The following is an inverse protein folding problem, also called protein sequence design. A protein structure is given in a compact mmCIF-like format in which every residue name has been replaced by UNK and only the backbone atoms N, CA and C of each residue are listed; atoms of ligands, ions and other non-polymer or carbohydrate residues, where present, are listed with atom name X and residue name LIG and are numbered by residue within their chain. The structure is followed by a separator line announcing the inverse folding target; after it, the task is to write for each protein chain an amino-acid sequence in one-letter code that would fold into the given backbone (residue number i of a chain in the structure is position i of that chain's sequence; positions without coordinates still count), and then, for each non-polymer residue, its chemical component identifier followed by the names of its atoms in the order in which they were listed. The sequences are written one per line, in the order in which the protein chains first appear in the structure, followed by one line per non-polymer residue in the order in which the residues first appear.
data_IF_260465788506
#
_entry.id   IF_260465788506
#
_cell.length_a   1.000
_cell.length_b   1.000
_cell.length_c   1.000
_cell.angle_alpha   90.00
_cell.angle_beta   90.00
_cell.angle_gamma   90.00
#
_symmetry.space_group_name_H-M   'P 1'
#
loop_
_entity.id
_entity.type
_entity.pdbx_description
1 polymer ?
#
# COMPACT_ATOMS: atom_id res chain seq x y z
N UNK A 1 39.28 2.40 44.35
CA UNK A 1 39.05 3.44 45.75
C UNK A 1 40.07 2.77 46.81
N UNK A 2 41.13 3.89 47.17
CA UNK A 2 40.33 5.35 47.39
C UNK A 2 42.05 6.02 46.81
N UNK A 3 41.65 7.70 46.87
CA UNK A 3 42.40 8.75 47.20
C UNK A 3 43.92 9.06 46.83
N UNK A 4 44.21 10.40 46.41
CA UNK A 4 44.49 11.55 47.42
C UNK A 4 44.51 12.31 46.54
N UNK A 5 43.74 13.67 45.80
CA UNK A 5 43.69 14.72 45.18
C UNK A 5 44.42 16.09 46.76
N UNK A 6 45.07 16.52 46.14
CA UNK A 6 45.54 17.99 46.70
C UNK A 6 46.88 18.96 45.87
N UNK A 7 46.39 20.18 45.43
CA UNK A 7 45.70 21.26 45.56
C UNK A 7 45.82 21.83 44.16
N UNK A 8 44.93 22.40 43.54
CA UNK A 8 44.17 23.85 43.72
C UNK A 8 45.16 24.47 43.88
N UNK A 9 45.65 25.87 42.60
CA UNK A 9 44.58 26.76 42.01
C UNK A 9 44.75 27.82 42.93
N UNK A 10 45.57 28.76 41.83
CA UNK A 10 45.42 30.57 41.33
C UNK A 10 46.61 30.60 40.79
N UNK A 11 45.52 31.27 39.53
CA UNK A 11 45.08 32.77 38.99
C UNK A 11 46.73 33.80 38.54
N UNK A 12 46.27 33.68 37.11
CA UNK A 12 45.83 34.77 37.12
C UNK A 12 46.45 35.45 35.29
N UNK A 13 45.94 35.67 34.28
CA UNK A 13 45.17 36.34 33.67
C UNK A 13 45.72 37.00 32.00
N UNK A 14 45.41 35.87 30.95
CA UNK A 14 44.29 36.71 30.09
C UNK A 14 44.75 38.08 29.15
N UNK A 15 45.02 37.62 27.66
CA UNK A 15 44.98 38.97 26.82
C UNK A 15 44.93 38.26 25.35
N UNK A 16 44.31 37.96 24.35
CA UNK A 16 43.45 38.23 23.35
C UNK A 16 44.34 39.14 22.20
N UNK A 17 44.31 38.82 21.09
CA UNK A 17 44.19 39.23 19.72
C UNK A 17 45.40 40.16 18.59
N UNK A 18 45.95 39.08 17.50
CA UNK A 18 46.21 39.99 16.54
C UNK A 18 45.95 38.54 15.25
N UNK A 19 45.28 38.88 14.31
CA UNK A 19 44.50 39.82 13.14
C UNK A 19 45.77 40.04 12.28
N UNK A 20 45.80 39.61 11.17
CA UNK A 20 45.38 39.32 9.75
C UNK A 20 45.88 39.50 8.43
N UNK A 21 45.67 38.22 7.67
CA UNK A 21 46.05 38.43 6.31
C UNK A 21 47.69 38.51 5.79
N UNK A 22 48.20 37.18 5.16
CA UNK A 22 48.94 37.31 3.44
C UNK A 22 47.87 36.75 2.63
N UNK A 23 47.69 36.92 1.32
CA UNK A 23 46.80 36.04 0.43
C UNK A 23 47.92 35.54 -0.27
N UNK A 24 47.56 34.36 -0.59
CA UNK A 24 47.54 33.98 -2.30
C UNK A 24 46.75 32.76 -1.96
N UNK A 25 45.66 33.66 -3.03
CA UNK A 25 44.42 32.86 -4.33
C UNK A 25 45.46 31.72 -5.17
N UNK A 26 45.03 30.92 -6.08
CA UNK A 26 45.02 30.22 -6.66
C UNK A 26 43.62 29.52 -6.87
N UNK A 27 42.73 29.81 -7.59
CA UNK A 27 41.14 29.35 -7.78
C UNK A 27 41.51 28.18 -8.84
N UNK A 28 41.61 26.32 -8.63
CA UNK A 28 40.79 25.87 -9.74
C UNK A 28 39.65 25.43 -9.27
N UNK A 29 38.85 25.50 -10.58
CA UNK A 29 37.48 25.43 -10.85
C UNK A 29 37.22 24.37 -10.11
N UNK A 30 36.44 24.07 -9.03
CA UNK A 30 35.30 22.84 -8.63
C UNK A 30 34.73 22.67 -10.01
N UNK A 31 35.00 21.60 -11.42
CA UNK A 31 34.05 20.93 -12.22
C UNK A 31 33.36 20.18 -11.31
N UNK A 32 32.38 19.99 -10.95
CA UNK A 32 31.37 18.94 -10.20
C UNK A 32 31.39 18.29 -11.63
N UNK A 33 31.68 17.23 -11.89
CA UNK A 33 31.45 16.27 -12.66
C UNK A 33 30.17 15.20 -11.80
N UNK A 34 28.97 15.90 -12.45
CA UNK A 34 27.96 15.42 -12.32
C UNK A 34 28.06 13.51 -12.79
N UNK A 35 28.56 12.87 -12.37
CA UNK A 35 28.17 11.31 -12.77
C UNK A 35 26.79 11.34 -12.72
N UNK A 36 26.66 10.48 -13.83
CA UNK A 36 25.66 10.37 -14.44
C UNK A 36 24.89 9.57 -13.03
N UNK A 37 23.76 10.08 -12.79
CA UNK A 37 22.75 9.03 -11.63
C UNK A 37 22.62 7.79 -12.40
N UNK A 38 23.00 6.38 -12.04
CA UNK A 38 22.66 5.87 -12.19
C UNK A 38 21.15 5.84 -12.78
N UNK A 39 20.94 5.01 -14.21
CA UNK A 39 19.56 4.83 -14.59
C UNK A 39 19.05 4.21 -13.08
N UNK A 40 17.76 4.52 -12.87
CA UNK A 40 16.37 4.04 -12.06
C UNK A 40 16.22 3.00 -12.70
N UNK A 41 16.40 1.95 -13.30
CA UNK A 41 15.54 1.46 -13.91
C UNK A 41 14.78 0.79 -12.56
N UNK A 42 13.36 1.22 -12.38
CA UNK A 42 12.67 0.53 -11.49
C UNK A 42 12.09 -0.91 -12.28
N UNK A 43 13.12 -1.98 -11.82
CA UNK A 43 13.10 -3.33 -12.22
C UNK A 43 11.22 -3.79 -12.02
N UNK A 44 10.67 -4.24 -13.18
CA UNK A 44 8.96 -4.31 -13.25
C UNK A 44 9.04 -5.96 -12.77
N UNK A 45 7.94 -5.79 -11.62
CA UNK A 45 7.91 -7.57 -11.49
C UNK A 45 6.92 -8.45 -12.71
N UNK A 46 7.73 -9.18 -12.77
CA UNK A 46 7.13 -10.45 -13.74
C UNK A 46 6.24 -11.97 -13.14
N UNK A 47 5.15 -11.82 -12.86
CA UNK A 47 4.87 -12.93 -12.52
C UNK A 47 4.70 -13.97 -13.23
N UNK A 48 4.87 -15.42 -12.71
CA UNK A 48 5.26 -16.18 -13.03
C UNK A 48 3.62 -16.80 -14.08
N UNK A 49 4.08 -17.90 -15.08
CA UNK A 49 3.18 -18.21 -15.52
C UNK A 49 2.25 -19.25 -15.36
N UNK A 50 2.77 -19.69 -14.01
CA UNK A 50 2.24 -21.04 -12.89
C UNK A 50 1.87 -20.06 -11.52
N UNK A 51 1.11 -20.50 -11.42
CA UNK A 51 0.23 -20.16 -10.16
C UNK A 51 1.36 -20.53 -9.03
N UNK A 52 1.87 -19.65 -7.85
CA UNK A 52 2.97 -20.00 -7.05
C UNK A 52 2.14 -20.51 -5.89
N UNK A 53 2.68 -21.71 -4.91
CA UNK A 53 2.01 -22.24 -4.01
C UNK A 53 1.33 -21.70 -2.93
N UNK A 54 2.12 -20.68 -2.96
CA UNK A 54 1.75 -19.26 -1.73
C UNK A 54 1.12 -18.10 -2.09
N UNK A 55 0.45 -18.53 -3.28
CA UNK A 55 -0.51 -17.34 -3.59
C UNK A 55 -1.68 -16.94 -3.08
N UNK A 56 -1.70 -16.39 -2.17
CA UNK A 56 -2.87 -15.53 -1.81
C UNK A 56 -2.88 -14.20 -1.47
N UNK A 57 -4.63 -13.92 -1.72
CA UNK A 57 -5.22 -12.26 -1.54
C UNK A 57 -6.02 -12.05 -0.31
N UNK A 58 -6.57 -10.66 0.70
CA UNK A 58 -7.70 -10.30 0.57
C UNK A 58 -7.69 -9.15 0.14
N UNK A 59 -9.21 -8.70 -0.29
CA UNK A 59 -10.04 -7.58 -0.36
C UNK A 59 -10.92 -7.09 0.17
N UNK A 60 -10.53 -6.24 1.20
CA UNK A 60 -11.89 -5.41 2.08
C UNK A 60 -11.94 -4.33 0.85
N UNK A 61 -13.41 -4.24 0.81
CA UNK A 61 -14.36 -3.17 0.26
C UNK A 61 -15.63 -2.86 0.79
N UNK A 62 -16.30 -1.49 0.61
CA UNK A 62 -17.59 -1.50 0.86
C UNK A 62 -17.73 0.45 0.32
N UNK A 63 -18.83 0.66 1.66
CA UNK A 63 -19.46 2.10 1.18
C UNK A 63 -18.60 2.66 2.76
N UNK A 64 -18.14 3.90 2.54
CA UNK A 64 -17.68 4.66 3.66
C UNK A 64 -16.57 4.05 4.31
N UNK A 65 -15.78 4.70 5.70
CA UNK A 65 -14.88 3.93 6.51
C UNK A 65 -14.53 2.39 7.00
N UNK A 66 -15.64 1.91 6.84
CA UNK A 66 -15.79 0.78 7.47
C UNK A 66 -15.33 -0.43 7.11
N UNK A 67 -15.37 0.11 5.40
CA UNK A 67 -15.14 -1.67 4.72
C UNK A 67 -15.15 -3.30 4.90
N UNK A 68 -16.54 -3.00 5.26
CA UNK A 68 -17.33 -4.49 6.01
C UNK A 68 -17.39 -5.57 5.31
N UNK A 69 -16.93 -5.88 3.92
CA UNK A 69 -17.28 -6.84 2.78
C UNK A 69 -15.43 -7.31 3.10
N UNK A 70 -15.51 -8.72 3.29
CA UNK A 70 -13.98 -9.16 3.15
C UNK A 70 -14.04 -10.35 2.02
N UNK A 71 -13.28 -10.51 1.43
CA UNK A 71 -12.84 -12.03 0.64
C UNK A 71 -11.55 -11.96 0.92
N UNK A 72 -11.19 -13.01 2.22
CA UNK A 72 -10.09 -13.41 2.37
C UNK A 72 -8.98 -14.80 2.00
N UNK A 73 -8.67 -15.36 1.37
CA UNK A 73 -8.03 -16.68 1.30
C UNK A 73 -6.50 -16.87 2.34
N UNK A 74 -6.14 -15.75 2.72
CA UNK A 74 -4.74 -16.54 3.48
C UNK A 74 -6.08 -17.30 5.06
N UNK A 75 -6.84 -17.07 5.30
CA UNK A 75 -7.66 -17.58 6.01
C UNK A 75 -9.13 -18.35 5.55
N UNK A 76 -9.14 -18.63 4.38
CA UNK A 76 -10.74 -19.07 3.71
C UNK A 76 -11.64 -18.71 4.06
N UNK A 77 -12.27 -17.53 4.33
CA UNK A 77 -13.26 -16.96 4.84
C UNK A 77 -13.95 -15.97 3.57
N UNK A 78 -15.29 -15.70 3.55
CA UNK A 78 -15.62 -14.41 3.33
C UNK A 78 -16.69 -13.71 4.13
N UNK A 79 -16.75 -12.30 4.50
CA UNK A 79 -17.31 -11.64 5.09
C UNK A 79 -18.34 -10.99 4.61
N UNK A 80 -19.39 -10.80 4.67
CA UNK A 80 -20.68 -10.05 4.13
C UNK A 80 -21.00 -8.60 4.91
N UNK A 81 -21.32 -7.58 4.64
CA UNK A 81 -21.46 -6.34 5.47
C UNK A 81 -23.37 -6.93 5.59
N UNK A 82 -23.91 -6.71 6.60
CA UNK A 82 -25.63 -6.84 6.59
C UNK A 82 -25.85 -5.47 6.96
N UNK A 83 -25.06 -4.13 6.73
CA UNK A 83 -25.21 -2.62 6.93
C UNK A 83 -26.03 -2.65 8.50
N UNK A 84 -27.35 -2.79 9.04
CA UNK A 84 -27.68 -2.37 9.93
C UNK A 84 -27.39 -3.62 11.24
N UNK A 85 -27.32 -4.89 10.84
CA UNK A 85 -26.93 -5.98 11.34
C UNK A 85 -25.67 -6.33 11.68
N UNK A 86 -24.72 -5.65 11.37
CA UNK A 86 -23.10 -5.72 11.53
C UNK A 86 -22.43 -6.62 10.26
N UNK A 87 -21.97 -7.76 10.62
CA UNK A 87 -21.35 -8.60 9.72
C UNK A 87 -21.81 -9.99 10.27
N UNK A 88 -21.64 -10.70 8.92
CA UNK A 88 -21.59 -12.43 9.01
C UNK A 88 -20.76 -12.83 8.28
N UNK A 89 -19.84 -14.01 8.59
CA UNK A 89 -18.39 -14.82 8.32
C UNK A 89 -19.10 -16.02 7.91
N UNK A 90 -18.57 -16.49 6.72
CA UNK A 90 -18.34 -18.17 6.54
C UNK A 90 -16.93 -18.35 5.93
N UNK A 91 -16.80 -19.37 6.19
CA UNK A 91 -15.79 -20.57 5.89
C UNK A 91 -16.04 -20.48 4.66
N UNK A 92 -15.05 -20.19 3.46
CA UNK A 92 -14.96 -20.35 1.83
C UNK A 92 -14.09 -20.91 1.44
N UNK A 93 -13.49 -21.83 1.10
CA UNK A 93 -11.75 -22.01 0.36
C UNK A 93 -12.32 -22.40 -0.78
N UNK A 94 -11.72 -21.43 -1.85
CA UNK A 94 -11.86 -21.18 -3.15
C UNK A 94 -11.03 -22.53 -3.50
N UNK A 95 -11.53 -23.17 -5.05
CA UNK A 95 -10.94 -24.12 -5.67
C UNK A 95 -9.63 -23.85 -6.21
N UNK A 96 -8.93 -25.02 -6.51
CA UNK A 96 -7.40 -24.54 -7.29
C UNK A 96 -7.78 -24.17 -8.43
N UNK A 97 -9.42 -24.18 -9.31
CA UNK A 97 -9.57 -23.76 -10.53
C UNK A 97 -9.93 -22.19 -10.70
N UNK A 98 -10.43 -21.80 -9.49
CA UNK A 98 -10.73 -20.74 -9.37
C UNK A 98 -9.95 -19.63 -8.88
N UNK A 99 -9.15 -20.40 -7.54
CA UNK A 99 -7.71 -19.86 -7.35
C UNK A 99 -6.59 -19.10 -8.73
N UNK A 100 -6.39 -20.41 -9.81
CA UNK A 100 -5.85 -20.22 -11.00
C UNK A 100 -6.44 -19.21 -11.82
N UNK A 101 -7.60 -18.74 -11.79
CA UNK A 101 -8.78 -18.06 -12.75
C UNK A 101 -8.27 -16.24 -12.42
N UNK A 102 -8.67 -16.56 -10.78
CA UNK A 102 -7.94 -14.92 -10.34
C UNK A 102 -6.74 -14.69 -10.17
N UNK A 103 -5.24 -15.51 -10.29
CA UNK A 103 -4.07 -15.61 -10.59
C UNK A 103 -3.95 -15.28 -12.21
N UNK A 104 -4.36 -15.56 -12.84
CA UNK A 104 -4.51 -15.07 -14.33
C UNK A 104 -4.95 -13.58 -14.58
N UNK A 105 -6.28 -13.46 -13.89
CA UNK A 105 -6.66 -11.98 -14.14
C UNK A 105 -5.69 -10.91 -12.97
N UNK A 106 -5.34 -11.47 -11.84
CA UNK A 106 -3.94 -10.25 -11.55
C UNK A 106 -3.02 -10.08 -12.33
N UNK A 107 -2.28 -11.14 -12.61
CA UNK A 107 -1.33 -11.24 -14.04
C UNK A 107 -1.44 -10.41 -14.77
N UNK A 108 -2.51 -10.44 -15.47
CA UNK A 108 -2.94 -9.46 -16.60
C UNK A 108 -3.23 -8.08 -16.87
N UNK A 109 -3.49 -7.89 -14.98
CA UNK A 109 -3.72 -6.14 -15.16
C UNK A 109 -2.29 -6.18 -14.30
N UNK A 110 -0.88 -6.69 -14.49
CA UNK A 110 -0.04 -6.47 -14.00
C UNK A 110 -0.23 -5.78 -12.18
N UNK A 111 -0.72 -6.95 -11.45
CA UNK A 111 -1.08 -6.40 -10.40
C UNK A 111 0.41 -6.27 -9.65
N UNK A 112 1.00 -6.74 -10.24
CA UNK A 112 2.46 -6.04 -8.91
C UNK A 112 3.49 -4.90 -9.47
N UNK A 113 2.62 -4.76 -10.21
CA UNK A 113 3.31 -3.29 -11.30
C UNK A 113 2.27 -1.86 -10.87
N UNK A 114 0.86 -2.37 -10.53
CA UNK A 114 -0.21 -1.52 -10.63
C UNK A 114 0.24 -0.01 -10.26
N UNK A 115 0.11 0.99 -10.06
CA UNK A 115 0.18 2.00 -9.42
C UNK A 115 -1.03 2.84 -9.14
N UNK A 116 -1.38 3.26 -8.13
CA UNK A 116 -2.25 3.93 -7.68
C UNK A 116 -2.06 5.26 -7.74
N UNK A 117 -2.01 5.92 -8.45
CA UNK A 117 -2.07 7.52 -8.60
C UNK A 117 -2.52 8.33 -7.34
N UNK A 118 -2.05 8.91 -6.10
CA UNK A 118 -2.60 9.82 -5.02
C UNK A 118 -3.42 10.61 -5.63
N UNK A 119 -4.51 11.04 -4.57
CA UNK A 119 -5.28 12.01 -4.83
C UNK A 119 -4.52 13.45 -4.61
N UNK A 120 -4.36 14.22 -6.02
CA UNK A 120 -3.83 15.58 -5.49
C UNK A 120 -4.63 16.65 -5.39
N UNK A 121 -4.48 17.60 -4.13
CA UNK A 121 -5.80 18.34 -3.82
C UNK A 121 -5.80 19.61 -4.88
N UNK A 122 -6.83 19.86 -5.40
CA UNK A 122 -6.96 20.89 -6.27
C UNK A 122 -7.00 20.26 -7.70
N UNK A 123 -7.12 18.92 -7.71
CA UNK A 123 -6.97 18.35 -9.20
C UNK A 123 -8.75 18.19 -9.28
N UNK A 124 -9.64 18.33 -8.44
CA UNK A 124 -10.81 18.21 -8.64
C UNK A 124 -11.68 18.66 -6.89
N UNK A 125 -12.70 18.87 -7.07
CA UNK A 125 -13.74 19.86 -5.95
C UNK A 125 -14.53 18.76 -6.15
N UNK A 126 -14.66 17.76 -6.45
CA UNK A 126 -15.81 17.08 -6.42
C UNK A 126 -15.19 15.62 -5.20
N UNK A 127 -16.39 15.61 -3.93
CA UNK A 127 -16.45 14.45 -3.04
C UNK A 127 -18.07 14.25 -2.93
N UNK A 128 -17.49 12.76 -3.08
CA UNK A 128 -18.79 11.95 -2.80
C UNK A 128 -18.94 11.06 -1.32
N UNK A 129 -20.56 11.12 -0.69
CA UNK A 129 -20.71 10.06 0.42
C UNK A 129 -22.11 9.80 -0.54
N UNK A 130 -22.03 8.56 0.17
CA UNK A 130 -21.09 7.39 0.36
C UNK A 130 -19.75 7.20 -0.73
N UNK A 131 -18.85 7.13 -0.33
CA UNK A 131 -17.58 6.64 -1.45
C UNK A 131 -17.44 5.07 -1.24
N UNK A 132 -17.05 4.35 -1.90
CA UNK A 132 -16.53 3.03 -1.98
C UNK A 132 -14.59 3.62 -2.01
N UNK A 133 -14.04 2.34 -1.21
CA UNK A 133 -13.13 1.53 -0.77
C UNK A 133 -12.55 0.58 -0.69
N UNK A 134 -11.71 -0.07 -1.56
CA UNK A 134 -11.03 -1.27 -1.56
C UNK A 134 -9.89 -1.58 -0.98
N UNK A 135 -9.37 -2.04 -0.07
CA UNK A 135 -7.93 -2.15 0.15
C UNK A 135 -7.12 -3.82 0.42
N UNK A 136 -6.59 -4.13 -0.39
CA UNK A 136 -5.80 -5.28 -0.91
C UNK A 136 -4.92 -5.67 0.01
N UNK A 137 -4.40 -6.66 -0.12
CA UNK A 137 -3.28 -7.54 0.46
C UNK A 137 -3.03 -8.83 -0.88
N UNK A 138 -1.54 -9.00 -1.38
CA UNK A 138 -1.44 -9.80 -2.12
C UNK A 138 -0.26 -10.83 -2.20
N UNK A 139 0.20 -11.86 -1.59
CA UNK A 139 1.13 -12.64 -2.07
C UNK A 139 1.79 -13.25 -3.13
N UNK A 140 2.29 -13.12 -3.72
CA UNK A 140 2.75 -13.86 -5.47
C UNK A 140 4.47 -14.05 -4.51
N UNK A 141 4.98 -15.27 -5.11
CA UNK A 141 6.51 -15.40 -5.11
C UNK A 141 7.07 -15.40 -3.78
N UNK A 142 6.19 -15.30 -2.77
CA UNK A 142 6.89 -14.87 -1.38
C UNK A 142 6.84 -13.06 -1.18
N UNK A 143 6.73 -12.62 -2.14
CA UNK A 143 6.39 -11.10 -1.90
C UNK A 143 5.18 -10.31 -1.48
N UNK A 144 4.67 -9.91 -0.63
CA UNK A 144 3.23 -9.38 -0.74
C UNK A 144 3.49 -7.33 -0.42
N UNK A 145 2.41 -7.51 -1.07
CA UNK A 145 2.07 -5.84 -1.21
C UNK A 145 0.52 -5.96 -0.93
N UNK A 146 0.47 -4.42 -0.84
CA UNK A 146 -0.58 -3.90 -0.14
C UNK A 146 -1.47 -2.68 -1.32
N UNK A 147 -2.61 -2.57 -1.43
CA UNK A 147 -3.03 -1.27 -2.16
C UNK A 147 -3.98 -0.72 -1.91
N UNK A 148 -4.34 0.13 -1.97
CA UNK A 148 -6.26 1.13 -1.43
C UNK A 148 -6.00 1.58 -2.66
N UNK A 149 -7.51 2.19 -3.01
CA UNK A 149 -7.82 2.71 -3.73
C UNK A 149 -9.06 3.39 -3.81
N UNK A 150 -9.93 4.58 -3.86
CA UNK A 150 -11.25 5.26 -3.34
C UNK A 150 -11.48 6.06 -4.63
N UNK A 151 -13.02 5.76 -4.69
CA UNK A 151 -13.75 6.71 -5.37
C UNK A 151 -14.15 8.37 -4.94
N UNK A 152 -13.66 8.07 -3.39
CA UNK A 152 -14.43 9.64 -2.93
C UNK A 152 -14.66 11.15 -3.56
N UNK A 153 -13.34 11.05 -4.80
CA UNK A 153 -12.98 12.40 -5.26
C UNK A 153 -13.12 12.64 -6.61
N UNK A 154 -14.31 11.44 -7.06
CA UNK A 154 -15.30 11.18 -8.18
C UNK A 154 -14.24 10.53 -9.72
N UNK A 155 -13.13 11.28 -9.44
CA UNK A 155 -11.86 10.63 -10.63
C UNK A 155 -11.04 9.35 -10.05
N UNK A 156 -11.13 8.48 -11.12
CA UNK A 156 -10.47 6.96 -10.25
C UNK A 156 -9.65 6.90 -11.68
N UNK A 157 -8.52 6.52 -11.33
CA UNK A 157 -7.20 6.35 -12.35
C UNK A 157 -7.49 4.70 -13.17
N UNK A 158 -6.90 4.64 -14.31
CA UNK A 158 -7.12 3.39 -15.12
C UNK A 158 -6.77 2.32 -13.89
N UNK A 159 -6.06 2.24 -13.75
CA UNK A 159 -5.66 0.93 -12.67
C UNK A 159 -6.07 0.80 -11.44
N UNK A 160 -7.26 2.13 -10.45
CA UNK A 160 -7.53 1.67 -9.64
C UNK A 160 -9.39 0.86 -10.25
N UNK A 161 -9.33 1.77 -11.46
CA UNK A 161 -10.67 0.52 -12.30
C UNK A 161 -10.25 -0.43 -12.46
N UNK A 162 -9.22 -1.19 -13.11
CA UNK A 162 -9.01 -2.41 -13.37
C UNK A 162 -8.76 -3.00 -11.83
N UNK A 163 -8.82 -2.95 -10.40
CA UNK A 163 -8.70 -3.22 -9.56
C UNK A 163 -10.27 -3.47 -8.83
N UNK A 164 -10.85 -2.55 -9.33
CA UNK A 164 -12.50 -2.46 -9.10
C UNK A 164 -13.01 -3.89 -9.77
N UNK A 165 -12.53 -3.55 -11.73
CA UNK A 165 -13.38 -4.83 -12.24
C UNK A 165 -12.80 -6.23 -11.53
N UNK A 166 -11.79 -6.44 -11.17
CA UNK A 166 -11.02 -7.24 -10.32
C UNK A 166 -11.84 -7.97 -9.45
N UNK A 167 -12.34 -7.14 -8.14
CA UNK A 167 -12.96 -7.35 -7.37
C UNK A 167 -14.34 -7.74 -7.59
N UNK A 168 -15.29 -6.99 -8.36
CA UNK A 168 -16.15 -7.19 -8.99
C UNK A 168 -16.46 -8.93 -9.44
N UNK A 169 -15.00 -9.54 -10.56
CA UNK A 169 -15.34 -10.67 -10.69
C UNK A 169 -15.21 -11.74 -9.64
N UNK A 170 -14.40 -11.03 -8.65
CA UNK A 170 -13.81 -12.36 -7.21
C UNK A 170 -15.32 -12.43 -6.92
N UNK A 171 -15.82 -11.33 -6.66
CA UNK A 171 -17.40 -11.54 -6.05
C UNK A 171 -18.45 -11.91 -6.73
N UNK A 172 -18.33 -12.27 -8.06
CA UNK A 172 -19.03 -13.29 -8.78
C UNK A 172 -19.12 -14.67 -8.80
N UNK A 173 -17.71 -14.92 -7.77
CA UNK A 173 -16.92 -16.17 -7.87
C UNK A 173 -17.66 -16.54 -7.17
N UNK A 174 -17.28 -15.71 -5.70
CA UNK A 174 -18.19 -16.00 -4.43
C UNK A 174 -19.67 -15.84 -4.06
N UNK A 175 -20.05 -15.21 -4.70
CA UNK A 175 -21.56 -14.94 -4.68
C UNK A 175 -22.24 -16.42 -5.18
N UNK A 176 -21.41 -17.15 -5.87
CA UNK A 176 -22.02 -18.63 -6.53
C UNK A 176 -21.99 -19.50 -5.76
N UNK A 177 -21.40 -19.14 -4.72
CA UNK A 177 -20.78 -20.73 -3.77
C UNK A 177 -22.25 -20.85 -2.48
N UNK A 178 -22.50 -21.59 -2.04
CA UNK A 178 -23.58 -21.67 -1.51
C UNK A 178 -23.14 -21.59 0.20
N UNK A 179 -21.95 -21.49 0.09
CA UNK A 179 -21.42 -21.05 1.59
C UNK A 179 -21.83 -19.80 1.95
N UNK A 180 -21.72 -19.00 1.02
CA UNK A 180 -21.70 -16.95 0.95
C UNK A 180 -23.53 -16.62 0.77
N UNK A 181 -24.19 -17.67 -0.13
CA UNK A 181 -25.65 -17.46 -0.48
C UNK A 181 -26.36 -17.98 0.93
N UNK A 182 -25.74 -18.96 2.01
CA UNK A 182 -25.92 -19.18 3.19
C UNK A 182 -26.11 -18.06 4.50
N UNK A 183 -25.36 -17.09 4.66
CA UNK A 183 -25.39 -15.57 4.91
C UNK A 183 -26.30 -15.00 4.97
N UNK A 184 -26.92 -14.53 5.55
CA UNK A 184 -27.88 -13.52 6.50
C UNK A 184 -28.01 -12.51 4.94
N UNK A 185 -29.76 -12.30 4.82
CA UNK A 185 -29.69 -10.98 3.83
C UNK A 185 -29.14 -9.88 4.15
N UNK A 186 -28.57 -8.76 3.57
CA UNK A 186 -28.68 -7.42 4.24
C UNK A 186 -29.55 -6.90 4.44
N UNK A 187 -30.03 -5.98 5.55
CA UNK A 187 -31.04 -5.16 5.62
C UNK A 187 -30.88 -3.72 5.70
N UNK A 188 -31.27 -2.50 5.46
CA UNK A 188 -31.45 -1.12 4.88
C UNK A 188 -30.13 -0.69 4.38
N UNK A 189 -29.88 0.54 4.28
CA UNK A 189 -29.02 1.00 3.08
C UNK A 189 -28.64 1.92 3.38
N UNK A 190 -27.29 2.57 3.15
CA UNK A 190 -26.37 3.55 2.91
C UNK A 190 -27.40 4.95 2.74
N UNK A 191 -26.58 5.79 3.76
CA UNK A 191 -28.13 7.42 3.48
C UNK A 191 -26.34 8.05 2.57
#
# INVERSE_FOLDING_TARGET
MPLRMRKHMLKIQIALLAVILVLTGCGERAGSELKPRADDKTERWVMSDTMPSEFDFSVKFGYGEVNKNEVNTYTDTVTKDLIVKGTATANLALSADEMANIYAKMKAIEIMNIDIEPYKPGASTCEQTPYGEDTWKITIDGATRELTWTDRHCTVSNDAEKLKQLRVDIMKIVAAREEYKALPAAEGGYD
#
